data_IF_652686090048
#
_entry.id   IF_652686090048
#
_cell.length_a   1.000
_cell.length_b   1.000
_cell.length_c   1.000
_cell.angle_alpha   90.00
_cell.angle_beta   90.00
_cell.angle_gamma   90.00
#
_symmetry.space_group_name_H-M   'P 1'
#
loop_
_entity.id
_entity.type
_entity.pdbx_description
1 polymer ?
#
# COMPACT_ATOMS: atom_id res chain seq x y z
N UNK A 1 24.13 -5.14 10.09
CA UNK A 1 23.85 -5.08 8.47
C UNK A 1 21.90 -4.12 8.65
N UNK A 2 21.80 -3.66 8.24
CA UNK A 2 20.09 -3.25 8.35
C UNK A 2 19.56 -3.37 7.20
N UNK A 3 18.78 -4.45 7.81
CA UNK A 3 17.53 -5.60 7.34
C UNK A 3 16.23 -4.04 6.73
N UNK A 4 15.71 -3.81 5.39
CA UNK A 4 14.43 -2.99 5.23
C UNK A 4 13.33 -3.96 4.99
N UNK A 5 12.93 -3.38 5.42
CA UNK A 5 10.62 -3.85 6.17
C UNK A 5 9.77 -3.37 4.73
N UNK A 6 9.38 -4.08 3.88
CA UNK A 6 8.64 -3.84 2.54
C UNK A 6 7.33 -3.78 3.24
N UNK A 7 6.61 -2.88 3.35
CA UNK A 7 5.22 -3.35 4.12
C UNK A 7 4.11 -3.08 2.61
N UNK A 8 3.38 -4.24 2.71
CA UNK A 8 2.37 -4.60 1.50
C UNK A 8 1.11 -3.70 1.73
N UNK A 9 0.28 -3.60 0.43
CA UNK A 9 -0.79 -2.54 0.60
C UNK A 9 -1.81 -3.03 2.03
N UNK A 10 -1.79 -3.85 1.96
CA UNK A 10 -3.08 -4.64 3.23
C UNK A 10 -2.45 -4.19 4.54
N UNK A 11 -1.46 -4.45 4.73
CA UNK A 11 -0.37 -3.79 5.89
C UNK A 11 -0.49 -2.43 6.15
N UNK A 12 -0.41 -1.58 4.77
CA UNK A 12 -0.45 0.03 5.38
C UNK A 12 -1.93 0.14 5.47
N UNK A 13 -2.81 -0.26 4.75
CA UNK A 13 -4.23 -0.35 5.39
C UNK A 13 -4.78 -0.15 6.27
N UNK A 14 -4.09 -1.54 7.04
CA UNK A 14 -4.35 -1.81 8.54
C UNK A 14 -4.10 -0.44 9.47
N UNK A 15 -2.68 -0.15 9.10
CA UNK A 15 -1.75 1.01 9.58
C UNK A 15 -3.05 2.43 9.85
N UNK A 16 -2.91 2.86 8.84
CA UNK A 16 -3.90 3.84 8.47
C UNK A 16 -5.34 3.87 9.18
N UNK A 17 -5.96 2.78 9.12
CA UNK A 17 -7.15 2.41 10.21
C UNK A 17 -6.97 2.27 11.31
N UNK A 18 -5.41 1.96 12.32
CA UNK A 18 -5.47 2.44 13.39
C UNK A 18 -5.17 0.70 14.07
N UNK A 19 -4.87 -0.14 13.12
CA UNK A 19 -4.69 -1.30 13.47
C UNK A 19 -3.65 -1.63 14.38
N UNK A 20 -3.52 -1.48 16.48
CA UNK A 20 -2.65 -2.22 16.95
C UNK A 20 -1.60 -2.84 16.76
N UNK A 21 -1.93 -4.17 16.40
CA UNK A 21 -0.78 -5.38 15.99
C UNK A 21 0.06 -4.66 14.93
N UNK A 22 -0.68 -4.07 14.19
CA UNK A 22 0.24 -3.38 12.25
C UNK A 22 1.26 -2.13 13.33
N UNK A 23 0.93 -1.44 14.20
CA UNK A 23 0.93 -0.12 14.45
C UNK A 23 2.65 -0.47 15.28
N UNK A 24 2.13 -1.58 16.41
CA UNK A 24 3.51 -2.12 16.99
C UNK A 24 4.72 -2.61 16.63
N UNK A 25 4.06 -3.50 15.27
CA UNK A 25 5.48 -4.18 14.36
C UNK A 25 5.96 -3.10 13.48
N UNK A 26 5.25 -1.89 12.84
CA UNK A 26 5.85 -1.06 12.38
C UNK A 26 6.80 -0.05 13.15
N UNK A 27 6.49 0.15 14.36
CA UNK A 27 7.07 1.06 15.52
C UNK A 27 8.27 -0.20 15.44
N UNK A 28 8.68 -0.77 15.94
CA UNK A 28 9.71 -1.93 16.23
C UNK A 28 10.85 -2.17 14.93
N UNK A 29 10.16 -1.74 13.67
CA UNK A 29 11.32 -1.79 12.28
C UNK A 29 11.68 -0.97 11.71
N UNK A 30 10.65 0.61 12.66
CA UNK A 30 11.18 1.88 11.86
C UNK A 30 12.12 2.11 12.62
N UNK A 31 13.18 3.22 12.02
CA UNK A 31 12.94 3.83 10.57
C UNK A 31 13.61 3.03 9.04
N UNK A 32 13.71 2.11 9.40
CA UNK A 32 14.09 0.24 8.20
C UNK A 32 12.99 0.73 7.42
N UNK A 33 11.59 0.94 7.34
CA UNK A 33 10.16 0.72 7.18
C UNK A 33 10.70 1.76 5.34
N UNK A 34 9.94 0.82 4.89
CA UNK A 34 9.40 1.59 3.72
C UNK A 34 8.24 0.48 2.70
N UNK A 35 7.69 1.66 1.70
CA UNK A 35 6.48 0.54 1.08
C UNK A 35 6.97 1.26 -0.45
N UNK A 36 6.09 0.64 -1.67
CA UNK A 36 6.45 0.83 -3.25
C UNK A 36 5.46 1.89 -3.41
N UNK A 37 6.19 2.50 -4.70
CA UNK A 37 5.26 3.44 -5.14
C UNK A 37 3.82 3.35 -5.97
N UNK A 38 3.97 1.72 -6.21
CA UNK A 38 2.66 0.69 -6.38
C UNK A 38 1.66 0.17 -5.54
N UNK A 39 2.19 0.67 -3.89
CA UNK A 39 1.32 0.48 -2.69
C UNK A 39 0.62 1.58 -2.47
N UNK A 40 1.55 2.73 -2.86
CA UNK A 40 1.00 4.52 -3.05
C UNK A 40 -0.60 4.19 -3.79
N UNK A 41 -0.19 4.09 -4.98
CA UNK A 41 -1.11 3.83 -6.13
C UNK A 41 -2.36 3.51 -5.92
N UNK A 42 -2.41 2.30 -5.18
CA UNK A 42 -3.17 1.26 -4.80
C UNK A 42 -3.88 1.90 -3.57
N UNK A 43 -3.65 2.40 -2.59
CA UNK A 43 -4.11 3.04 -1.72
C UNK A 43 -5.26 4.22 -2.09
N UNK A 44 -4.38 5.00 -3.23
CA UNK A 44 -5.13 6.42 -3.39
C UNK A 44 -6.43 5.62 -4.36
N UNK A 45 -6.30 4.74 -5.09
CA UNK A 45 -6.92 4.17 -6.54
C UNK A 45 -8.79 4.11 -5.23
N UNK A 46 -8.21 3.18 -3.94
CA UNK A 46 -9.43 2.72 -2.91
C UNK A 46 -9.90 3.98 -2.91
N UNK A 47 -9.08 4.94 -2.26
CA UNK A 47 -9.81 6.15 -2.22
C UNK A 47 -10.97 7.20 -3.26
N UNK A 48 -10.14 6.76 -4.58
CA UNK A 48 -10.70 7.84 -5.74
C UNK A 48 -11.87 6.83 -5.92
N UNK A 49 -12.02 5.24 -5.77
CA UNK A 49 -13.03 4.74 -6.12
C UNK A 49 -14.25 5.19 -4.89
N UNK A 50 -13.95 5.20 -3.96
CA UNK A 50 -14.68 5.08 -2.91
C UNK A 50 -16.16 7.06 -2.96
N UNK A 51 -14.72 7.70 -3.78
CA UNK A 51 -15.35 9.31 -3.80
C UNK A 51 -16.26 9.59 -4.75
N UNK A 52 -16.04 8.90 -5.83
CA UNK A 52 -16.61 8.59 -7.47
C UNK A 52 -17.97 7.81 -6.93
N UNK A 53 -18.15 6.92 -6.42
CA UNK A 53 -19.36 6.64 -5.94
C UNK A 53 -20.53 7.37 -5.36
N UNK A 54 -21.27 7.73 -5.90
CA UNK A 54 -22.38 8.07 -5.87
C UNK A 54 -23.36 8.23 -4.72
N UNK A 55 -23.12 6.99 -4.28
CA UNK A 55 -24.19 6.51 -3.15
C UNK A 55 -23.41 7.01 -1.73
N UNK A 56 -21.78 7.51 -2.05
CA UNK A 56 -21.09 8.10 -0.66
C UNK A 56 -20.94 9.64 -1.00
N UNK A 57 -22.04 10.19 -1.51
CA UNK A 57 -21.77 11.68 -2.01
C UNK A 57 -22.21 12.72 -0.81
N UNK A 58 -23.23 11.83 0.26
CA UNK A 58 -23.17 12.75 1.63
C UNK A 58 -21.77 12.55 2.83
N UNK A 59 -20.97 11.30 2.78
CA UNK A 59 -19.25 11.30 3.01
C UNK A 59 -18.32 11.95 2.19
N UNK A 60 -18.28 12.97 1.42
CA UNK A 60 -17.11 13.84 0.64
C UNK A 60 -16.81 14.23 1.50
N UNK A 61 -16.31 15.03 1.99
CA UNK A 61 -16.12 15.60 3.21
C UNK A 61 -15.01 14.82 4.37
N UNK A 62 -15.37 13.38 4.38
CA UNK A 62 -14.77 12.85 5.44
C UNK A 62 -13.93 12.18 4.51
N UNK A 63 -14.13 11.35 2.91
CA UNK A 63 -13.41 10.84 2.13
C UNK A 63 -12.41 11.58 1.56
N UNK A 64 -12.38 13.03 1.53
CA UNK A 64 -11.78 13.73 0.78
C UNK A 64 -11.04 14.21 2.07
N UNK A 65 -11.08 13.97 3.13
CA UNK A 65 -10.29 14.09 4.51
C UNK A 65 -9.23 13.10 4.92
N UNK A 66 -9.52 11.92 4.48
CA UNK A 66 -8.83 10.53 4.81
C UNK A 66 -7.51 10.32 3.36
N UNK A 67 -8.37 11.28 2.23
CA UNK A 67 -7.14 11.08 1.26
C UNK A 67 -6.46 12.28 1.38
N UNK A 68 -6.50 13.20 2.12
CA UNK A 68 -5.31 14.26 2.12
C UNK A 68 -5.01 13.93 3.71
N UNK A 69 -5.38 12.83 4.37
CA UNK A 69 -4.58 12.55 5.68
C UNK A 69 -3.35 10.85 5.07
N UNK A 70 -4.02 10.52 4.26
CA UNK A 70 -3.01 9.35 3.45
C UNK A 70 -1.45 10.38 3.10
N UNK A 71 -2.34 11.20 1.60
CA UNK A 71 -1.16 11.99 1.27
C UNK A 71 -0.06 12.57 2.02
N UNK A 72 -0.72 12.86 3.05
CA UNK A 72 0.39 13.62 4.58
C UNK A 72 1.27 12.34 4.98
N UNK A 73 0.61 11.28 5.08
CA UNK A 73 1.35 10.14 6.15
C UNK A 73 2.20 9.69 5.10
N UNK A 74 2.27 9.76 3.81
CA UNK A 74 3.41 9.43 3.00
C UNK A 74 4.42 10.26 2.41
N UNK A 75 4.22 11.82 2.72
CA UNK A 75 5.43 12.68 3.03
C UNK A 75 6.04 11.86 3.92
N UNK A 76 6.06 11.29 5.32
CA UNK A 76 7.55 10.54 5.85
C UNK A 76 7.85 9.40 6.00
N UNK A 77 7.52 8.65 4.67
CA UNK A 77 7.91 7.34 4.15
C UNK A 77 8.52 7.70 2.79
N UNK A 78 9.75 6.72 3.49
CA UNK A 78 10.41 6.05 2.10
C UNK A 78 9.81 5.30 1.23
N UNK A 79 9.70 5.50 -0.10
CA UNK A 79 8.57 5.50 -1.28
C UNK A 79 10.06 5.07 -1.84
N UNK A 80 10.01 3.72 -2.32
CA UNK A 80 10.96 2.79 -3.42
C UNK A 80 9.64 3.15 -4.20
N UNK A 81 10.62 3.57 -6.23
CA UNK A 81 10.13 3.60 -7.24
C UNK A 81 9.68 2.28 -8.13
N UNK A 82 8.31 2.35 -8.97
CA UNK A 82 9.13 1.03 -9.55
C UNK A 82 10.31 1.16 -11.15
N UNK A 83 11.19 0.87 -10.73
CA UNK A 83 12.30 0.61 -11.90
C UNK A 83 12.52 -0.45 -12.55
N UNK A 84 13.66 -0.21 -13.27
CA UNK A 84 13.78 -1.27 -14.54
C UNK A 84 13.83 -2.81 -13.60
N UNK A 85 14.71 -2.59 -12.96
CA UNK A 85 15.19 -3.92 -11.77
C UNK A 85 13.46 -4.44 -10.95
N UNK A 86 12.94 -3.31 -10.20
CA UNK A 86 11.70 -4.00 -9.68
C UNK A 86 10.59 -4.85 -10.89
N UNK A 87 10.62 -4.02 -12.04
CA UNK A 87 9.65 -4.50 -13.24
C UNK A 87 10.39 -6.02 -13.32
N UNK A 88 11.03 -6.28 -13.85
CA UNK A 88 11.97 -7.62 -13.98
C UNK A 88 11.64 -8.66 -13.23
N UNK A 89 11.19 -8.23 -11.51
CA UNK A 89 11.24 -8.97 -10.14
C UNK A 89 9.73 -9.47 -10.63
N UNK A 90 8.77 -8.03 -10.97
CA UNK A 90 7.48 -8.12 -10.80
C UNK A 90 7.16 -9.53 -12.18
N UNK A 91 7.57 -9.07 -13.60
CA UNK A 91 7.42 -10.18 -14.33
C UNK A 91 7.26 -12.03 -14.03
N UNK A 92 8.75 -11.74 -13.05
CA UNK A 92 9.13 -13.05 -13.00
C UNK A 92 7.88 -13.77 -11.82
N UNK A 93 7.30 -12.81 -10.80
CA UNK A 93 6.32 -13.29 -9.81
C UNK A 93 5.00 -14.01 -10.61
N UNK A 94 4.61 -12.59 -11.79
CA UNK A 94 3.46 -12.96 -12.49
C UNK A 94 3.53 -14.09 -13.41
N UNK A 95 4.62 -14.25 -13.68
CA UNK A 95 4.73 -16.02 -14.46
C UNK A 95 4.52 -17.22 -13.52
N UNK A 96 4.94 -17.13 -12.22
CA UNK A 96 5.33 -17.91 -11.11
C UNK A 96 3.78 -18.51 -10.71
N UNK A 97 2.77 -16.45 -10.56
CA UNK A 97 1.57 -16.74 -9.76
C UNK A 97 0.94 -17.69 -11.13
N UNK A 98 1.10 -17.47 -12.60
CA UNK A 98 0.02 -18.18 -13.54
C UNK A 98 0.17 -19.25 -13.65
N UNK A 99 1.75 -20.26 -13.18
CA UNK A 99 1.85 -21.40 -13.02
C UNK A 99 1.18 -21.98 -11.83
N UNK A 100 1.21 -21.26 -10.80
CA UNK A 100 0.91 -22.27 -9.76
C UNK A 100 -0.97 -22.34 -9.93
N UNK A 101 -1.59 -20.75 -10.56
CA UNK A 101 -2.81 -21.08 -10.97
C UNK A 101 -3.18 -21.97 -11.46
N UNK A 102 -2.70 -22.47 -12.69
CA UNK A 102 -2.74 -23.25 -13.99
C UNK A 102 -2.64 -24.83 -13.09
N UNK A 103 -1.46 -24.74 -12.33
CA UNK A 103 -1.43 -26.27 -11.10
C UNK A 103 -3.20 -26.76 -10.48
N UNK A 104 -3.51 -25.22 -10.01
CA UNK A 104 -4.49 -25.68 -8.98
C UNK A 104 -5.65 -26.23 -9.85
N UNK A 105 -5.80 -25.96 -11.02
CA UNK A 105 -6.57 -25.89 -12.01
C UNK A 105 -7.03 -27.56 -12.74
#
# INVERSE_FOLDING_TARGET
MMSLYILDTDHVSLLLQGNQGVISKVTQVYPNLTITIVTVQEIFNGWVVKINDRTESANLVNLYTKLWTTQEYFKGVRILNFDTAAYTCYEGLLKKNQQLNKKRL
#
